data_IF_603144922768
#
_entry.id   IF_603144922768
#
_cell.length_a   1.000
_cell.length_b   1.000
_cell.length_c   1.000
_cell.angle_alpha   90.00
_cell.angle_beta   90.00
_cell.angle_gamma   90.00
#
_symmetry.space_group_name_H-M   'P 1'
#
loop_
_entity.id
_entity.type
_entity.pdbx_description
1 polymer ?
#
# COMPACT_ATOMS: atom_id res chain seq x y z
N UNK A 1 -4.19 20.93 13.13
CA UNK A 1 -3.34 21.58 12.20
C UNK A 1 -3.16 20.68 11.59
N UNK A 2 -3.06 20.36 9.82
CA UNK A 2 -3.03 19.41 8.80
C UNK A 2 -1.37 20.36 8.36
N UNK A 3 -0.58 19.66 8.81
CA UNK A 3 0.71 19.94 8.34
C UNK A 3 0.65 19.29 6.72
N UNK A 4 0.56 19.25 5.87
CA UNK A 4 0.90 18.96 4.16
C UNK A 4 1.83 18.25 4.43
N UNK A 5 2.78 17.36 4.59
CA UNK A 5 3.62 16.65 3.91
C UNK A 5 4.21 16.75 2.56
N UNK A 6 4.70 17.36 1.91
CA UNK A 6 5.24 16.95 0.39
C UNK A 6 6.42 15.61 0.74
N UNK A 7 5.57 14.76 0.01
CA UNK A 7 5.84 13.40 -0.26
C UNK A 7 6.88 13.67 -1.64
N UNK A 8 7.61 13.11 -2.03
CA UNK A 8 8.85 12.99 -3.17
C UNK A 8 7.85 11.73 -3.80
N UNK A 9 7.92 11.79 -5.38
CA UNK A 9 7.49 10.44 -6.10
C UNK A 9 8.40 9.38 -5.67
N UNK A 10 7.77 8.37 -5.86
CA UNK A 10 8.71 7.09 -6.07
C UNK A 10 9.08 6.28 -7.62
N UNK A 11 10.11 6.29 -7.55
CA UNK A 11 9.43 5.52 -9.28
C UNK A 11 9.44 4.17 -8.93
N UNK A 12 9.26 3.43 -9.94
CA UNK A 12 9.08 2.63 -10.16
C UNK A 12 10.27 1.89 -10.75
N UNK A 13 11.10 0.51 -10.78
CA UNK A 13 11.56 -0.28 -11.56
C UNK A 13 11.48 -0.17 -13.14
N UNK A 14 12.34 -0.20 -14.13
CA UNK A 14 11.91 -1.07 -15.34
C UNK A 14 11.18 -0.34 -15.91
N UNK A 15 10.23 0.86 -15.70
CA UNK A 15 9.51 1.33 -16.58
C UNK A 15 7.91 1.10 -16.29
N UNK A 16 7.89 0.06 -15.18
CA UNK A 16 6.79 -0.33 -14.95
C UNK A 16 5.78 0.97 -14.58
N UNK A 17 4.82 1.14 -14.46
CA UNK A 17 3.61 1.55 -14.15
C UNK A 17 2.75 1.14 -13.07
N UNK A 18 2.55 -0.40 -12.55
CA UNK A 18 1.68 -0.87 -12.01
C UNK A 18 2.24 -2.05 -10.68
N UNK A 19 1.84 -2.05 -9.40
CA UNK A 19 2.28 -2.35 -8.20
C UNK A 19 1.58 -3.42 -7.97
N UNK A 20 1.63 -4.59 -7.65
CA UNK A 20 1.02 -5.82 -6.98
C UNK A 20 1.59 -5.42 -5.31
N UNK A 21 0.97 -5.30 -4.72
CA UNK A 21 1.30 -4.98 -3.15
C UNK A 21 0.37 -6.08 -2.23
N UNK A 22 1.24 -7.22 -2.05
CA UNK A 22 0.88 -8.38 -0.90
C UNK A 22 0.91 -7.43 0.53
N UNK A 23 -0.32 -7.38 0.95
CA UNK A 23 -0.62 -7.30 2.47
C UNK A 23 -0.82 -8.19 3.79
N UNK A 24 -0.46 -8.26 4.54
CA UNK A 24 -1.04 -9.12 5.90
C UNK A 24 -1.77 -8.57 6.51
N UNK A 25 -1.32 -7.70 6.84
CA UNK A 25 -1.49 -6.69 7.68
C UNK A 25 -2.30 -4.78 7.73
N UNK A 26 -3.19 -4.78 7.09
CA UNK A 26 -4.18 -3.40 7.07
C UNK A 26 -3.26 -1.80 7.60
N UNK A 27 -3.02 -2.38 8.75
CA UNK A 27 -2.48 -0.86 9.79
C UNK A 27 -1.14 -0.73 9.48
N UNK A 28 -0.48 -1.75 9.22
CA UNK A 28 1.21 -1.82 8.88
C UNK A 28 1.41 -1.15 7.54
N UNK A 29 0.62 -1.91 6.52
CA UNK A 29 0.69 -0.99 4.98
C UNK A 29 0.04 -0.19 4.59
N UNK A 30 -0.59 0.69 5.51
CA UNK A 30 -1.29 2.18 5.08
C UNK A 30 -0.16 2.99 4.82
N UNK A 31 0.96 3.29 5.51
CA UNK A 31 1.26 4.21 4.79
C UNK A 31 2.32 3.99 3.47
N UNK A 32 2.27 2.95 3.46
CA UNK A 32 3.03 2.34 2.02
C UNK A 32 1.97 2.54 1.11
N UNK A 33 0.42 2.21 1.58
CA UNK A 33 -0.64 2.93 0.13
C UNK A 33 -0.50 4.34 -0.10
N UNK A 34 -0.63 5.13 1.13
CA UNK A 34 -0.57 6.63 1.24
C UNK A 34 0.39 6.94 -0.02
N UNK A 35 2.19 6.72 0.08
CA UNK A 35 2.98 6.55 -0.29
C UNK A 35 2.69 6.61 -1.89
N UNK A 36 2.83 5.53 -2.24
CA UNK A 36 1.93 5.04 -3.38
C UNK A 36 1.06 5.90 -4.00
N UNK A 37 -0.19 6.36 -3.50
CA UNK A 37 -1.67 6.72 -3.89
C UNK A 37 -0.95 8.30 -4.24
N UNK A 38 -0.08 8.96 -3.47
CA UNK A 38 0.79 10.13 -3.72
C UNK A 38 2.01 10.58 -4.77
N UNK A 39 2.10 9.12 -5.00
CA UNK A 39 3.16 9.25 -6.14
C UNK A 39 2.78 8.47 -7.24
N UNK A 40 0.79 8.65 -7.17
CA UNK A 40 0.57 8.03 -8.34
C UNK A 40 1.07 6.78 -9.01
N UNK A 41 1.00 5.97 -8.23
CA UNK A 41 1.16 4.70 -8.31
C UNK A 41 0.04 3.79 -8.73
N UNK A 42 -0.43 3.52 -9.66
CA UNK A 42 -1.57 2.13 -9.88
C UNK A 42 -1.43 0.93 -8.78
N UNK A 43 -1.97 0.99 -8.16
CA UNK A 43 -1.44 -0.47 -7.40
C UNK A 43 -2.79 -1.44 -7.09
N UNK A 44 -2.77 -2.52 -6.86
CA UNK A 44 -3.65 -3.13 -6.55
C UNK A 44 -2.97 -4.48 -5.40
N UNK A 45 -4.35 -4.08 -4.05
CA UNK A 45 -4.01 -4.91 -3.09
C UNK A 45 -4.43 -6.64 -3.30
N UNK A 46 -3.36 -7.69 -2.60
CA UNK A 46 -3.63 -9.17 -2.50
C UNK A 46 -3.50 -9.10 -1.19
N UNK A 47 -5.38 -8.76 -0.13
CA UNK A 47 -4.63 -9.27 1.34
C UNK A 47 -4.70 -10.51 1.38
N UNK A 48 -3.91 -11.40 2.21
CA UNK A 48 -3.74 -12.80 2.38
C UNK A 48 -2.58 -12.46 3.99
N UNK A 49 -3.32 -13.05 5.09
CA UNK A 49 -2.59 -13.05 6.68
C UNK A 49 -3.39 -14.44 7.07
N UNK A 50 -2.83 -16.12 6.41
CA UNK A 50 -3.59 -17.22 7.43
C UNK A 50 -3.02 -16.95 8.82
N UNK A 51 -2.74 -16.31 9.75
CA UNK A 51 -3.01 -16.14 10.79
C UNK A 51 -3.98 -15.39 11.74
N UNK A 52 -5.07 -14.83 11.04
CA UNK A 52 -6.41 -14.24 10.81
C UNK A 52 -7.27 -15.04 11.54
N UNK A 53 -7.75 -15.43 12.75
CA UNK A 53 -8.41 -16.50 13.30
C UNK A 53 -9.63 -15.02 14.17
N UNK A 54 -10.95 -15.36 14.38
CA UNK A 54 -11.69 -16.58 12.92
C UNK A 54 -11.84 -15.85 11.92
N UNK A 55 -12.13 -16.60 11.01
CA UNK A 55 -12.20 -16.31 9.40
C UNK A 55 -12.91 -15.12 9.14
N UNK A 56 -13.68 -15.10 10.39
CA UNK A 56 -15.28 -13.26 10.62
C UNK A 56 -14.30 -12.32 10.57
N UNK A 57 -13.04 -12.33 10.99
CA UNK A 57 -12.11 -11.21 10.80
C UNK A 57 -11.43 -10.47 9.45
N UNK A 58 -11.82 -11.62 8.74
CA UNK A 58 -11.25 -11.29 7.29
C UNK A 58 -12.28 -10.23 6.55
#
# INVERSE_FOLDING_TARGET
MSTTVEREPLPLPGGHNKVLLHSCCAPCSGEVMEAMLASGIDYTIFFYNPNIHPLKEY
#
